data_IF_988720991353
#
_entry.id   IF_988720991353
#
_cell.length_a   1.000
_cell.length_b   1.000
_cell.length_c   1.000
_cell.angle_alpha   90.00
_cell.angle_beta   90.00
_cell.angle_gamma   90.00
#
_symmetry.space_group_name_H-M   'P 1'
#
loop_
_entity.id
_entity.type
_entity.pdbx_description
1 polymer ?
2 non-polymer ?
3 water ?
#
# COMPACT_ATOMS: atom_id res chain seq x y z
N UNK A 7 5.36 10.17 -14.03
CA UNK A 7 4.71 9.64 -12.83
C UNK A 7 4.02 10.74 -11.95
N UNK A 8 2.88 11.25 -12.45
CA UNK A 8 2.14 12.34 -11.80
C UNK A 8 0.67 11.98 -11.46
N UNK A 9 0.05 12.78 -10.60
CA UNK A 9 -1.35 12.61 -10.21
C UNK A 9 -1.79 13.36 -8.95
N UNK A 10 -3.10 13.52 -8.78
CA UNK A 10 -3.66 14.21 -7.61
C UNK A 10 -3.45 13.43 -6.32
N UNK A 11 -3.40 12.11 -6.43
CA UNK A 11 -3.14 11.27 -5.28
C UNK A 11 -1.85 10.50 -5.43
N UNK A 12 -0.86 11.14 -6.07
CA UNK A 12 0.51 10.61 -6.13
C UNK A 12 1.44 11.56 -5.38
N UNK A 13 2.21 11.02 -4.44
CA UNK A 13 3.16 11.82 -3.69
C UNK A 13 4.58 11.34 -3.82
N UNK A 14 5.52 12.28 -3.77
CA UNK A 14 6.92 11.93 -3.73
C UNK A 14 7.40 11.85 -2.28
N UNK A 15 8.00 10.71 -1.95
CA UNK A 15 8.66 10.55 -0.67
C UNK A 15 10.13 10.68 -0.93
N UNK A 16 10.78 11.54 -0.14
CA UNK A 16 12.21 11.75 -0.31
C UNK A 16 12.80 12.18 1.00
N UNK A 17 14.11 12.43 1.01
CA UNK A 17 14.82 12.91 2.19
C UNK A 17 14.61 12.05 3.43
N UNK A 18 14.57 10.73 3.24
CA UNK A 18 14.48 9.80 4.35
C UNK A 18 15.68 9.97 5.30
N UNK A 19 15.39 9.96 6.61
CA UNK A 19 16.38 10.17 7.68
C UNK A 19 16.03 9.42 8.94
N UNK A 20 16.97 8.62 9.44
CA UNK A 20 16.81 7.93 10.71
C UNK A 20 18.10 7.96 11.51
N UNK A 21 17.99 7.79 12.83
CA UNK A 21 19.18 7.72 13.70
C UNK A 21 19.17 6.40 14.46
N UNK A 22 20.26 5.64 14.37
CA UNK A 22 20.46 4.45 15.19
C UNK A 22 21.52 4.77 16.22
N UNK A 23 21.08 5.20 17.42
CA UNK A 23 22.02 5.69 18.43
C UNK A 23 23.01 4.63 18.90
N UNK A 24 22.59 3.37 18.93
CA UNK A 24 23.52 2.27 19.16
C UNK A 24 23.70 1.45 17.90
N UNK A 25 23.24 1.97 16.76
CA UNK A 25 23.47 1.27 15.51
C UNK A 25 22.55 0.08 15.33
N UNK A 26 21.41 0.09 16.02
CA UNK A 26 20.41 -0.98 15.90
C UNK A 26 19.00 -0.42 15.66
N UNK A 27 18.26 -0.22 16.75
CA UNK A 27 16.98 0.45 16.63
C UNK A 27 17.13 1.93 16.28
N UNK A 28 16.09 2.45 15.64
CA UNK A 28 15.94 3.88 15.42
C UNK A 28 15.37 4.52 16.66
N UNK A 29 15.81 5.74 16.95
CA UNK A 29 15.21 6.55 18.00
C UNK A 29 14.67 7.83 17.36
N UNK A 30 14.77 7.88 16.03
CA UNK A 30 14.27 9.01 15.25
C UNK A 30 14.09 8.59 13.78
N UNK A 31 12.99 9.01 13.16
CA UNK A 31 12.73 8.69 11.75
C UNK A 31 11.90 9.77 11.08
N UNK A 32 12.17 10.01 9.80
CA UNK A 32 11.48 11.06 9.08
C UNK A 32 11.75 11.08 7.59
N UNK A 33 10.87 11.77 6.88
CA UNK A 33 11.00 11.91 5.45
C UNK A 33 10.12 13.07 5.00
N UNK A 34 10.22 13.40 3.72
CA UNK A 34 9.48 14.50 3.18
C UNK A 34 8.44 14.01 2.20
N UNK A 35 7.30 14.68 2.21
CA UNK A 35 6.25 14.39 1.24
C UNK A 35 5.96 15.60 0.39
N UNK A 36 6.09 15.47 -0.93
CA UNK A 36 5.69 16.55 -1.86
C UNK A 36 4.57 16.17 -2.82
N UNK A 37 3.80 17.19 -3.22
CA UNK A 37 2.85 17.03 -4.32
C UNK A 37 3.61 16.76 -5.62
N UNK A 38 2.86 16.43 -6.65
CA UNK A 38 3.48 15.89 -7.85
C UNK A 38 2.86 16.55 -9.10
N UNK A 39 1.66 17.11 -8.92
CA UNK A 39 0.84 17.67 -9.99
C UNK A 39 0.75 19.19 -9.90
N UNK A 40 1.78 19.84 -9.40
CA UNK A 40 1.73 21.28 -9.25
C UNK A 40 0.98 21.70 -8.01
N UNK A 41 0.59 20.72 -7.19
CA UNK A 41 0.05 21.02 -5.88
C UNK A 41 1.08 21.67 -4.97
N UNK A 42 0.68 21.87 -3.73
CA UNK A 42 1.43 22.72 -2.84
C UNK A 42 2.01 21.97 -1.63
N UNK A 43 1.58 20.72 -1.46
CA UNK A 43 2.07 19.85 -0.42
C UNK A 43 3.60 19.63 -0.43
N UNK A 44 4.22 20.01 0.68
CA UNK A 44 5.65 19.88 0.90
C UNK A 44 5.79 19.74 2.41
N UNK A 45 5.55 18.53 2.89
CA UNK A 45 5.37 18.30 4.30
C UNK A 45 6.45 17.34 4.81
N UNK A 46 7.08 17.72 5.91
CA UNK A 46 8.06 16.83 6.48
C UNK A 46 7.54 16.08 7.69
N UNK A 47 7.39 14.79 7.51
CA UNK A 47 6.84 13.90 8.50
C UNK A 47 7.97 13.35 9.36
N UNK A 48 7.92 13.57 10.67
CA UNK A 48 8.97 12.98 11.52
C UNK A 48 8.52 12.61 12.95
N UNK A 49 9.12 11.54 13.48
CA UNK A 49 8.79 11.02 14.81
C UNK A 49 10.02 10.53 15.61
N UNK A 50 9.89 10.55 16.93
CA UNK A 50 10.98 10.15 17.84
C UNK A 50 10.41 9.29 18.95
N UNK A 51 11.21 8.35 19.42
CA UNK A 51 10.92 7.66 20.66
C UNK A 51 12.26 7.23 21.25
N UNK A 52 12.23 6.77 22.50
CA UNK A 52 13.44 6.35 23.19
C UNK A 52 14.11 5.23 22.40
N UNK A 53 13.32 4.20 22.12
CA UNK A 53 13.66 3.14 21.17
C UNK A 53 12.43 2.87 20.32
N UNK A 55 10.05 0.92 17.61
CA UNK A 55 9.79 -0.45 17.20
C UNK A 55 9.38 -0.50 15.73
N UNK A 56 9.77 -1.55 15.04
CA UNK A 56 9.24 -1.79 13.69
C UNK A 56 7.76 -2.07 13.76
N UNK A 57 7.05 -1.83 12.66
CA UNK A 57 5.64 -2.21 12.56
C UNK A 57 4.78 -1.66 13.70
N UNK A 58 4.94 -0.37 13.97
CA UNK A 58 4.16 0.33 14.97
C UNK A 58 3.83 1.70 14.41
N UNK A 59 2.57 2.11 14.55
CA UNK A 59 2.19 3.45 14.09
C UNK A 59 2.88 4.52 14.91
N UNK A 60 3.43 5.52 14.22
CA UNK A 60 3.90 6.74 14.85
C UNK A 60 3.22 7.93 14.20
N UNK A 61 2.98 8.99 14.97
CA UNK A 61 2.46 10.23 14.40
C UNK A 61 3.51 11.01 13.60
N UNK A 62 3.08 11.66 12.52
CA UNK A 62 3.97 12.46 11.69
C UNK A 62 4.24 13.81 12.32
N UNK A 63 3.40 14.16 13.29
CA UNK A 63 3.46 15.45 13.95
C UNK A 63 2.10 15.90 14.44
N UNK A 64 2.13 16.77 15.45
CA UNK A 64 0.93 17.36 16.00
C UNK A 64 0.07 17.97 14.91
N UNK A 65 -1.23 17.68 14.96
CA UNK A 65 -2.18 18.16 13.97
C UNK A 65 -1.76 17.92 12.53
N UNK A 66 -1.05 16.83 12.30
CA UNK A 66 -0.70 16.43 10.95
C UNK A 66 -1.82 15.53 10.43
N UNK A 67 -2.51 14.91 11.39
CA UNK A 67 -3.51 13.89 11.11
C UNK A 67 -2.94 12.80 10.17
N UNK A 69 -0.03 9.28 10.21
CA UNK A 69 0.71 8.27 10.92
C UNK A 69 1.43 7.39 9.95
N UNK A 70 2.51 6.78 10.43
CA UNK A 70 3.26 5.87 9.61
C UNK A 70 3.81 4.73 10.43
N UNK A 71 4.19 3.66 9.72
CA UNK A 71 4.81 2.52 10.33
C UNK A 71 5.99 2.17 9.45
N UNK A 72 7.05 1.66 10.05
CA UNK A 72 8.25 1.40 9.26
C UNK A 72 8.78 0.06 9.65
N UNK A 73 9.27 -0.67 8.66
CA UNK A 73 9.90 -1.96 8.89
C UNK A 73 11.32 -1.85 8.42
N UNK A 74 12.25 -1.70 9.36
CA UNK A 74 13.67 -1.64 9.04
C UNK A 74 14.14 -2.95 8.40
N UNK A 75 13.33 -3.99 8.51
CA UNK A 75 13.61 -5.26 7.89
C UNK A 75 13.86 -5.09 6.39
N UNK A 76 12.86 -4.59 5.68
CA UNK A 76 12.95 -4.45 4.23
C UNK A 76 12.74 -2.98 3.85
N UNK A 77 12.93 -2.09 4.81
CA UNK A 77 12.76 -0.66 4.59
C UNK A 77 11.38 -0.34 4.02
N UNK A 78 10.38 -1.01 4.58
CA UNK A 78 9.02 -0.83 4.14
C UNK A 78 8.36 0.28 4.93
N UNK A 79 7.63 1.14 4.21
CA UNK A 79 6.92 2.23 4.83
C UNK A 79 5.41 2.11 4.57
N UNK A 80 4.63 2.32 5.64
CA UNK A 80 3.18 2.30 5.55
C UNK A 80 2.71 3.66 6.02
N UNK A 81 1.96 4.35 5.18
CA UNK A 81 1.57 5.72 5.46
C UNK A 81 0.05 5.83 5.59
N UNK A 82 -0.42 6.54 6.61
CA UNK A 82 -1.86 6.72 6.82
C UNK A 82 -2.25 8.18 7.07
N UNK A 83 -3.16 8.70 6.26
CA UNK A 83 -3.66 10.06 6.44
C UNK A 83 -5.15 10.11 6.77
N UNK A 84 -5.49 10.68 7.93
CA UNK A 84 -6.88 10.89 8.27
C UNK A 84 -7.31 12.23 7.72
N UNK A 85 -8.20 12.19 6.75
CA UNK A 85 -8.67 13.40 6.15
C UNK A 85 -9.89 13.93 6.93
N UNK A 86 -10.75 13.01 7.35
CA UNK A 86 -11.90 13.35 8.16
C UNK A 86 -12.29 12.11 8.98
N UNK A 87 -13.31 12.22 9.82
CA UNK A 87 -13.82 11.04 10.50
C UNK A 87 -14.38 9.97 9.54
N UNK A 88 -14.49 10.33 8.25
CA UNK A 88 -15.17 9.49 7.27
C UNK A 88 -14.23 9.02 6.15
N UNK A 89 -13.13 9.73 5.96
CA UNK A 89 -12.18 9.42 4.89
C UNK A 89 -10.76 9.20 5.41
N UNK A 90 -10.19 8.02 5.16
CA UNK A 90 -8.75 7.80 5.41
C UNK A 90 -8.09 7.17 4.18
N UNK A 91 -6.91 7.67 3.81
CA UNK A 91 -6.16 7.07 2.71
C UNK A 91 -4.95 6.36 3.25
N UNK A 92 -4.49 5.34 2.53
CA UNK A 92 -3.23 4.67 2.87
C UNK A 92 -2.34 4.47 1.65
N UNK A 93 -1.05 4.21 1.91
CA UNK A 93 -0.07 4.00 0.84
C UNK A 93 1.11 3.20 1.37
N UNK A 94 1.89 2.65 0.44
CA UNK A 94 3.06 1.81 0.77
C UNK A 94 4.26 2.13 -0.12
N UNK A 95 5.43 2.10 0.49
CA UNK A 95 6.65 2.40 -0.24
C UNK A 95 7.81 1.62 0.33
N UNK A 96 8.87 1.55 -0.46
CA UNK A 96 10.12 1.03 0.01
C UNK A 96 11.13 2.16 -0.06
N UNK A 97 11.87 2.38 1.03
CA UNK A 97 12.82 3.49 1.08
C UNK A 97 14.27 3.07 1.17
N UNK A 98 14.90 2.85 -0.01
CA UNK A 98 16.33 2.53 -0.06
C UNK A 98 17.17 3.55 0.70
N UNK A 99 18.11 3.05 1.49
CA UNK A 99 18.94 3.93 2.30
C UNK A 99 20.28 3.29 2.63
N UNK A 100 21.22 4.09 3.13
CA UNK A 100 22.46 3.53 3.65
C UNK A 100 22.79 4.17 4.98
N UNK A 101 23.72 3.58 5.70
CA UNK A 101 24.09 4.12 7.02
C UNK A 101 25.53 4.58 7.06
N UNK A 102 25.82 5.46 8.01
CA UNK A 102 27.19 5.90 8.24
C UNK A 102 27.31 6.47 9.63
N UNK A 103 28.54 6.61 10.10
CA UNK A 103 28.82 7.11 11.44
C UNK A 103 28.20 8.48 11.74
N UNK A 104 27.51 8.57 12.86
CA UNK A 104 26.85 9.81 13.27
C UNK A 104 27.74 10.72 14.10
N UNK A 105 28.80 10.16 14.69
CA UNK A 105 29.74 10.94 15.46
C UNK A 105 29.45 11.09 16.94
N UNK A 106 28.25 10.74 17.38
CA UNK A 106 27.91 10.88 18.80
C UNK A 106 28.08 9.59 19.62
N UNK A 107 29.34 9.22 19.82
CA UNK A 107 29.66 7.93 20.38
C UNK A 107 29.95 7.00 19.23
N UNK A 108 30.87 6.05 19.42
CA UNK A 108 31.33 5.14 18.37
C UNK A 108 30.24 4.27 17.73
N UNK A 109 29.20 3.92 18.48
CA UNK A 109 28.14 3.05 17.96
C UNK A 109 27.00 3.82 17.28
N UNK A 110 27.17 5.14 17.14
CA UNK A 110 26.15 6.01 16.60
C UNK A 110 26.10 6.02 15.07
N UNK A 111 24.93 5.74 14.51
CA UNK A 111 24.73 5.76 13.06
C UNK A 111 23.62 6.64 12.52
N UNK A 112 23.85 7.17 11.33
CA UNK A 112 22.89 8.01 10.60
C UNK A 112 22.50 7.32 9.30
N UNK A 113 21.20 7.21 9.05
CA UNK A 113 20.68 6.60 7.83
C UNK A 113 20.04 7.63 6.89
N UNK A 114 20.41 7.58 5.62
CA UNK A 114 19.89 8.50 4.61
C UNK A 114 19.28 7.71 3.47
N UNK A 115 18.14 8.17 2.96
CA UNK A 115 17.60 7.66 1.72
C UNK A 115 18.55 7.88 0.55
N UNK A 116 18.56 6.95 -0.39
CA UNK A 116 19.37 7.07 -1.59
C UNK A 116 18.52 7.04 -2.86
N UNK A 117 17.20 7.05 -2.71
CA UNK A 117 16.31 6.98 -3.86
C UNK A 117 14.94 7.52 -3.52
N UNK A 118 14.35 8.28 -4.42
CA UNK A 118 12.99 8.78 -4.20
C UNK A 118 11.97 7.63 -4.35
N UNK A 119 10.85 7.74 -3.64
CA UNK A 119 9.73 6.83 -3.87
C UNK A 119 8.49 7.63 -4.28
N UNK A 120 7.63 7.00 -5.06
CA UNK A 120 6.40 7.64 -5.49
C UNK A 120 5.22 6.78 -5.06
N UNK A 121 4.39 7.32 -4.15
CA UNK A 121 3.29 6.53 -3.62
C UNK A 121 1.94 6.89 -4.21
N UNK A 122 1.06 5.91 -4.22
CA UNK A 122 -0.30 6.13 -4.65
C UNK A 122 -1.24 5.85 -3.50
N UNK A 123 -2.05 6.85 -3.17
CA UNK A 123 -2.98 6.75 -2.05
C UNK A 123 -4.23 6.03 -2.47
N UNK A 124 -4.68 5.10 -1.63
CA UNK A 124 -5.99 4.51 -1.84
C UNK A 124 -6.83 4.70 -0.59
N UNK A 125 -8.14 4.69 -0.79
CA UNK A 125 -9.06 4.84 0.33
C UNK A 125 -9.10 3.57 1.17
N UNK A 126 -8.98 3.73 2.48
CA UNK A 126 -9.16 2.63 3.42
C UNK A 126 -10.63 2.54 3.80
N UNK A 127 -11.26 1.36 3.62
CA UNK A 127 -12.66 1.20 4.05
C UNK A 127 -12.85 1.57 5.52
N UNK A 128 -14.05 2.02 5.90
CA UNK A 128 -14.29 2.41 7.29
C UNK A 128 -14.62 1.25 8.22
N UNK A 129 -15.91 0.98 8.39
CA UNK A 129 -16.45 0.05 9.41
C UNK A 129 -16.29 0.64 10.81
N UNK B 7 12.22 -7.40 -9.46
CA UNK B 7 10.82 -7.51 -9.03
C UNK B 7 10.46 -8.93 -8.52
N UNK B 8 11.45 -9.64 -7.97
CA UNK B 8 11.22 -10.88 -7.23
C UNK B 8 11.34 -10.60 -5.74
N UNK B 9 11.15 -11.64 -4.91
CA UNK B 9 11.28 -11.50 -3.47
C UNK B 9 10.30 -12.38 -2.75
N UNK B 10 10.59 -12.69 -1.50
CA UNK B 10 9.70 -13.55 -0.74
C UNK B 10 8.42 -12.81 -0.35
N UNK B 11 8.43 -11.49 -0.47
CA UNK B 11 7.26 -10.69 -0.15
C UNK B 11 6.65 -9.96 -1.34
N UNK B 12 7.09 -10.33 -2.54
CA UNK B 12 6.52 -9.76 -3.77
C UNK B 12 5.54 -10.72 -4.39
N UNK B 13 4.38 -10.21 -4.80
CA UNK B 13 3.37 -11.02 -5.47
C UNK B 13 2.97 -10.44 -6.82
N UNK B 14 2.68 -11.33 -7.76
CA UNK B 14 2.18 -10.93 -9.07
C UNK B 14 0.66 -11.00 -9.16
N UNK B 15 0.04 -9.83 -9.27
CA UNK B 15 -1.38 -9.73 -9.54
C UNK B 15 -1.61 -9.78 -11.04
N UNK B 16 -2.59 -10.58 -11.45
CA UNK B 16 -2.82 -10.87 -12.87
C UNK B 16 -4.26 -11.35 -13.10
N UNK B 17 -4.66 -11.41 -14.37
CA UNK B 17 -5.95 -11.96 -14.79
C UNK B 17 -7.15 -11.25 -14.14
N UNK B 18 -7.08 -9.93 -14.03
CA UNK B 18 -8.18 -9.17 -13.46
C UNK B 18 -9.49 -9.33 -14.24
N UNK B 19 -10.57 -9.60 -13.51
CA UNK B 19 -11.86 -9.81 -14.15
C UNK B 19 -12.99 -9.08 -13.43
N UNK B 20 -13.77 -8.31 -14.18
CA UNK B 20 -14.88 -7.56 -13.63
C UNK B 20 -16.15 -7.64 -14.45
N UNK B 21 -17.28 -7.60 -13.76
CA UNK B 21 -18.58 -7.63 -14.42
C UNK B 21 -19.41 -6.41 -14.02
N UNK B 22 -19.68 -5.53 -14.98
CA UNK B 22 -20.52 -4.35 -14.76
C UNK B 22 -21.84 -4.56 -15.49
N UNK B 23 -22.84 -5.13 -14.80
CA UNK B 23 -24.07 -5.60 -15.45
C UNK B 23 -24.91 -4.45 -16.02
N UNK B 24 -25.00 -3.33 -15.31
CA UNK B 24 -25.74 -2.19 -15.83
C UNK B 24 -24.78 -1.15 -16.35
N UNK B 25 -23.53 -1.56 -16.54
CA UNK B 25 -22.51 -0.67 -17.09
C UNK B 25 -21.87 0.28 -16.10
N UNK B 26 -22.18 0.12 -14.83
CA UNK B 26 -21.72 1.05 -13.81
C UNK B 26 -21.01 0.31 -12.69
N UNK B 27 -21.78 -0.05 -11.67
CA UNK B 27 -21.27 -0.79 -10.54
C UNK B 27 -20.82 -2.17 -10.99
N UNK B 28 -19.82 -2.72 -10.31
CA UNK B 28 -19.46 -4.11 -10.52
C UNK B 28 -20.47 -4.97 -9.80
N UNK B 29 -20.76 -6.15 -10.34
CA UNK B 29 -21.43 -7.18 -9.57
C UNK B 29 -20.50 -8.36 -9.37
N UNK B 30 -19.35 -8.30 -10.03
CA UNK B 30 -18.31 -9.31 -9.83
C UNK B 30 -16.89 -8.78 -10.05
N UNK B 31 -15.96 -9.22 -9.20
CA UNK B 31 -14.55 -8.85 -9.30
C UNK B 31 -13.66 -9.99 -8.88
N UNK B 32 -12.53 -10.12 -9.55
CA UNK B 32 -11.57 -11.15 -9.23
C UNK B 32 -10.22 -10.88 -9.86
N UNK B 33 -9.21 -11.60 -9.40
CA UNK B 33 -7.88 -11.50 -9.96
C UNK B 33 -7.07 -12.67 -9.46
N UNK B 34 -5.89 -12.85 -10.06
CA UNK B 34 -5.04 -13.93 -9.65
C UNK B 34 -3.80 -13.44 -8.93
N UNK B 35 -3.33 -14.22 -7.96
CA UNK B 35 -2.17 -13.85 -7.18
C UNK B 35 -1.15 -14.97 -7.27
N UNK B 36 0.05 -14.65 -7.74
CA UNK B 36 1.10 -15.67 -7.84
C UNK B 36 2.36 -15.31 -7.08
N UNK B 37 3.03 -16.33 -6.54
CA UNK B 37 4.38 -16.21 -6.00
C UNK B 37 5.36 -15.68 -7.05
N UNK B 38 6.49 -15.19 -6.59
CA UNK B 38 7.42 -14.57 -7.50
C UNK B 38 8.82 -15.17 -7.31
N UNK B 39 9.00 -15.83 -6.17
CA UNK B 39 10.29 -16.35 -5.78
C UNK B 39 10.35 -17.86 -5.86
N UNK B 40 9.69 -18.43 -6.87
CA UNK B 40 9.65 -19.87 -6.98
C UNK B 40 8.74 -20.54 -5.96
N UNK B 41 8.06 -19.74 -5.14
CA UNK B 41 7.10 -20.28 -4.20
C UNK B 41 5.88 -20.87 -4.88
N UNK B 42 4.83 -21.10 -4.13
CA UNK B 42 3.79 -21.98 -4.63
C UNK B 42 2.40 -21.34 -4.69
N UNK B 43 2.32 -20.09 -4.27
CA UNK B 43 1.07 -19.36 -4.29
C UNK B 43 0.56 -19.17 -5.72
N UNK B 44 -0.64 -19.68 -5.99
CA UNK B 44 -1.30 -19.41 -7.23
C UNK B 44 -2.77 -19.42 -6.88
N UNK B 45 -3.27 -18.25 -6.56
CA UNK B 45 -4.58 -18.15 -6.00
C UNK B 45 -5.41 -17.12 -6.76
N UNK B 46 -6.66 -17.47 -7.03
CA UNK B 46 -7.58 -16.53 -7.64
C UNK B 46 -8.56 -16.00 -6.62
N UNK B 47 -8.39 -14.72 -6.30
CA UNK B 47 -9.23 -14.04 -5.34
C UNK B 47 -10.47 -13.59 -6.07
N UNK B 48 -11.64 -13.72 -5.44
CA UNK B 48 -12.88 -13.40 -6.14
C UNK B 48 -14.07 -13.16 -5.21
N UNK B 49 -14.91 -12.21 -5.60
CA UNK B 49 -16.12 -11.90 -4.85
C UNK B 49 -17.26 -11.53 -5.80
N UNK B 50 -18.49 -11.59 -5.29
CA UNK B 50 -19.66 -11.23 -6.07
C UNK B 50 -20.70 -10.59 -5.16
N UNK B 51 -21.48 -9.66 -5.70
CA UNK B 51 -22.65 -9.10 -4.99
C UNK B 51 -23.60 -8.47 -6.03
N UNK B 52 -24.84 -8.19 -5.65
CA UNK B 52 -25.77 -7.59 -6.60
C UNK B 52 -25.30 -6.20 -7.06
N UNK B 53 -24.90 -5.37 -6.10
CA UNK B 53 -24.26 -4.09 -6.38
C UNK B 53 -23.07 -3.94 -5.44
N UNK B 55 -19.76 -2.34 -3.71
CA UNK B 55 -19.39 -0.98 -3.31
C UNK B 55 -17.90 -0.73 -3.51
N UNK B 56 -17.55 0.52 -3.81
CA UNK B 56 -16.16 0.95 -3.77
C UNK B 56 -15.72 1.04 -2.32
N UNK B 57 -14.45 0.75 -2.07
CA UNK B 57 -13.86 0.99 -0.77
C UNK B 57 -14.56 0.23 0.35
N UNK B 58 -14.78 -1.04 0.07
CA UNK B 58 -15.40 -1.94 1.02
C UNK B 58 -14.61 -3.24 1.00
N UNK B 59 -14.34 -3.77 2.18
CA UNK B 59 -13.73 -5.09 2.31
C UNK B 59 -14.63 -6.22 1.79
N UNK B 60 -14.06 -7.07 0.94
CA UNK B 60 -14.70 -8.29 0.49
C UNK B 60 -13.78 -9.47 0.71
N UNK B 61 -14.32 -10.64 1.01
CA UNK B 61 -13.49 -11.83 1.13
C UNK B 61 -13.08 -12.34 -0.24
N UNK B 62 -11.94 -13.01 -0.29
CA UNK B 62 -11.42 -13.54 -1.54
C UNK B 62 -11.88 -14.96 -1.75
N UNK B 63 -12.54 -15.50 -0.72
CA UNK B 63 -12.93 -16.90 -0.68
C UNK B 63 -12.95 -17.35 0.76
N UNK B 64 -13.75 -18.37 1.05
CA UNK B 64 -13.79 -18.93 2.39
C UNK B 64 -12.45 -19.60 2.71
N UNK B 65 -11.97 -19.40 3.93
CA UNK B 65 -10.65 -19.88 4.35
C UNK B 65 -9.48 -19.38 3.50
N UNK B 66 -9.65 -18.22 2.88
CA UNK B 66 -8.54 -17.58 2.17
C UNK B 66 -7.75 -16.70 3.15
N UNK B 67 -8.45 -16.24 4.20
CA UNK B 67 -7.93 -15.28 5.17
C UNK B 67 -7.44 -14.01 4.51
N UNK B 69 -8.74 -10.43 2.32
CA UNK B 69 -9.76 -9.50 1.89
C UNK B 69 -9.19 -8.46 0.97
N UNK B 70 -10.02 -7.96 0.07
CA UNK B 70 -9.60 -6.85 -0.74
C UNK B 70 -10.66 -5.78 -0.76
N UNK B 71 -10.21 -4.60 -1.17
CA UNK B 71 -11.06 -3.45 -1.33
C UNK B 71 -10.69 -2.83 -2.65
N UNK B 72 -11.69 -2.41 -3.41
CA UNK B 72 -11.45 -1.89 -4.75
C UNK B 72 -12.04 -0.49 -4.91
N UNK B 73 -11.35 0.35 -5.68
CA UNK B 73 -11.87 1.66 -6.01
C UNK B 73 -11.90 1.75 -7.51
N UNK B 74 -13.10 1.73 -8.08
CA UNK B 74 -13.26 1.70 -9.53
C UNK B 74 -12.88 3.02 -10.16
N UNK B 75 -12.81 4.06 -9.33
CA UNK B 75 -12.43 5.40 -9.75
C UNK B 75 -11.12 5.38 -10.53
N UNK B 76 -10.09 4.85 -9.88
CA UNK B 76 -8.77 4.81 -10.50
C UNK B 76 -8.27 3.37 -10.59
N UNK B 77 -9.20 2.42 -10.52
CA UNK B 77 -8.87 0.99 -10.52
C UNK B 77 -7.81 0.62 -9.48
N UNK B 78 -7.95 1.15 -8.28
CA UNK B 78 -7.00 0.88 -7.21
C UNK B 78 -7.39 -0.28 -6.31
N UNK B 79 -6.40 -1.08 -5.92
CA UNK B 79 -6.66 -2.29 -5.16
C UNK B 79 -5.99 -2.30 -3.78
N UNK B 80 -6.77 -2.65 -2.77
CA UNK B 80 -6.21 -2.84 -1.43
C UNK B 80 -6.24 -4.32 -1.12
N UNK B 81 -5.14 -4.86 -0.62
CA UNK B 81 -5.08 -6.28 -0.41
C UNK B 81 -4.59 -6.53 1.02
N UNK B 82 -5.32 -7.35 1.75
CA UNK B 82 -4.97 -7.66 3.13
C UNK B 82 -5.03 -9.17 3.39
N UNK B 83 -4.17 -9.68 4.27
CA UNK B 83 -4.07 -11.11 4.50
C UNK B 83 -3.66 -11.48 5.91
N UNK B 84 -4.54 -12.17 6.64
CA UNK B 84 -4.23 -12.61 7.99
C UNK B 84 -3.39 -13.87 7.91
N UNK B 85 -2.27 -13.88 8.63
CA UNK B 85 -1.34 -14.99 8.59
C UNK B 85 -1.30 -15.67 9.95
N UNK B 86 -1.57 -14.89 10.99
CA UNK B 86 -1.79 -15.42 12.31
C UNK B 86 -2.56 -14.36 13.07
N UNK B 87 -2.75 -14.55 14.36
CA UNK B 87 -3.41 -13.54 15.18
C UNK B 87 -2.44 -12.37 15.40
N UNK B 88 -1.22 -12.53 14.89
CA UNK B 88 -0.16 -11.56 15.15
C UNK B 88 0.40 -10.92 13.88
N UNK B 89 0.38 -11.64 12.78
CA UNK B 89 0.93 -11.09 11.55
C UNK B 89 -0.14 -10.84 10.50
N UNK B 90 -0.23 -9.59 10.06
CA UNK B 90 -1.07 -9.27 8.91
C UNK B 90 -0.31 -8.44 7.87
N UNK B 91 -0.38 -8.88 6.61
CA UNK B 91 0.20 -8.14 5.50
C UNK B 91 -0.83 -7.31 4.75
N UNK B 92 -0.39 -6.19 4.21
CA UNK B 92 -1.25 -5.40 3.32
C UNK B 92 -0.43 -4.92 2.14
N UNK B 93 -1.11 -4.65 1.04
CA UNK B 93 -0.44 -4.13 -0.15
C UNK B 93 -1.39 -3.31 -0.98
N UNK B 94 -0.88 -2.29 -1.65
CA UNK B 94 -1.66 -1.52 -2.62
C UNK B 94 -1.21 -1.79 -4.05
N UNK B 95 -2.15 -1.76 -4.98
CA UNK B 95 -1.82 -1.92 -6.39
C UNK B 95 -2.76 -1.13 -7.26
N UNK B 96 -2.35 -0.93 -8.51
CA UNK B 96 -3.22 -0.34 -9.52
C UNK B 96 -3.36 -1.33 -10.68
N UNK B 97 -4.58 -1.51 -11.20
CA UNK B 97 -4.88 -2.56 -12.17
C UNK B 97 -5.56 -2.08 -13.45
N UNK B 98 -4.76 -1.69 -14.44
CA UNK B 98 -5.26 -1.19 -15.73
C UNK B 98 -6.17 -2.20 -16.38
N UNK B 99 -7.19 -1.71 -17.08
CA UNK B 99 -8.15 -2.58 -17.69
C UNK B 99 -8.96 -1.87 -18.75
N UNK B 100 -9.65 -2.65 -19.58
CA UNK B 100 -10.59 -2.10 -20.56
C UNK B 100 -11.86 -2.93 -20.48
N UNK B 101 -12.92 -2.43 -21.08
CA UNK B 101 -14.18 -3.15 -21.11
C UNK B 101 -14.64 -3.42 -22.52
N UNK B 102 -15.36 -4.51 -22.68
CA UNK B 102 -16.01 -4.83 -23.94
C UNK B 102 -17.40 -5.30 -23.61
N UNK B 103 -18.26 -5.35 -24.61
CA UNK B 103 -19.64 -5.73 -24.41
C UNK B 103 -19.77 -7.17 -23.90
N UNK B 104 -20.79 -7.41 -23.08
CA UNK B 104 -21.02 -8.74 -22.54
C UNK B 104 -22.23 -9.44 -23.16
N UNK B 105 -23.11 -8.67 -23.77
CA UNK B 105 -24.24 -9.23 -24.50
C UNK B 105 -25.35 -9.85 -23.66
N UNK B 106 -25.15 -9.90 -22.35
CA UNK B 106 -26.21 -10.32 -21.43
C UNK B 106 -27.04 -9.12 -21.00
N UNK B 107 -27.26 -8.21 -21.94
CA UNK B 107 -27.97 -6.98 -21.67
C UNK B 107 -27.50 -5.97 -22.69
N UNK B 108 -28.20 -4.82 -22.75
CA UNK B 108 -27.74 -3.72 -23.62
C UNK B 108 -26.49 -3.05 -23.05
N UNK B 109 -26.50 -2.77 -21.75
CA UNK B 109 -25.41 -2.05 -21.10
C UNK B 109 -24.58 -2.96 -20.21
N UNK B 110 -24.45 -4.22 -20.62
CA UNK B 110 -23.64 -5.21 -19.93
C UNK B 110 -22.18 -5.16 -20.41
N UNK B 111 -21.24 -5.21 -19.46
CA UNK B 111 -19.81 -5.09 -19.80
C UNK B 111 -18.88 -6.03 -19.05
N UNK B 112 -17.90 -6.56 -19.77
CA UNK B 112 -16.86 -7.40 -19.17
C UNK B 112 -15.55 -6.60 -19.11
N UNK B 113 -14.97 -6.52 -17.90
CA UNK B 113 -13.68 -5.86 -17.70
C UNK B 113 -12.53 -6.85 -17.51
N UNK B 114 -11.49 -6.69 -18.33
CA UNK B 114 -10.30 -7.53 -18.25
C UNK B 114 -9.08 -6.65 -18.05
N UNK B 115 -8.20 -7.05 -17.13
CA UNK B 115 -6.97 -6.32 -16.90
C UNK B 115 -6.13 -6.33 -18.16
N UNK B 116 -5.31 -5.30 -18.34
CA UNK B 116 -4.50 -5.23 -19.55
C UNK B 116 -3.02 -5.22 -19.17
N UNK B 117 -2.72 -5.24 -17.87
CA UNK B 117 -1.35 -5.26 -17.38
C UNK B 117 -1.24 -5.93 -16.02
N UNK B 118 -0.14 -6.66 -15.80
CA UNK B 118 0.10 -7.29 -14.51
C UNK B 118 0.57 -6.25 -13.50
N UNK B 119 0.43 -6.52 -12.21
CA UNK B 119 1.02 -5.64 -11.19
C UNK B 119 1.87 -6.43 -10.19
N UNK B 120 2.85 -5.77 -9.60
CA UNK B 120 3.72 -6.43 -8.64
C UNK B 120 3.71 -5.70 -7.29
N UNK B 121 3.02 -6.30 -6.32
CA UNK B 121 2.88 -5.72 -5.01
C UNK B 121 3.96 -6.18 -4.04
N UNK B 122 4.33 -5.26 -3.16
CA UNK B 122 5.16 -5.57 -2.03
C UNK B 122 4.32 -5.55 -0.77
N UNK B 123 4.49 -6.60 0.03
CA UNK B 123 3.77 -6.75 1.28
C UNK B 123 4.46 -5.98 2.39
N UNK B 124 3.66 -5.25 3.17
CA UNK B 124 4.15 -4.65 4.40
C UNK B 124 3.33 -5.17 5.57
N UNK B 125 3.94 -5.16 6.75
CA UNK B 125 3.26 -5.64 7.93
C UNK B 125 2.40 -4.54 8.51
N UNK B 126 1.15 -4.90 8.79
CA UNK B 126 0.17 -4.01 9.37
C UNK B 126 0.32 -4.01 10.88
N UNK B 127 0.57 -2.84 11.50
CA UNK B 127 0.67 -2.80 12.95
C UNK B 127 -0.62 -3.30 13.61
N UNK B 128 -0.50 -4.04 14.71
CA UNK B 128 -1.66 -4.54 15.46
C UNK B 128 -2.47 -3.42 16.15
N UNK B 129 -1.82 -2.27 16.34
CA UNK B 129 -2.43 -1.09 16.96
C UNK B 129 -3.01 -1.36 18.35
#
# INVERSE_FOLDING_TARGET
XSCPVTTEGDYVWKISEFYGRKPEGTYYNSLGFNIKATNGGTLDFTCSAQADKXEDHKWYSCGENSFXNFSFGSDRSGLLLKQKVSDDITYVATATLPNYCRAGGNGPKDFVCQGVADAYITLVTLPKSS
XSCPVTTEGDYVWKISEFYGRKPEGTYYNSLGFNIKATNGGTLDFTCSAQADKXEDHKWYSCGENSFXNFSFGSDRSGLLLKQKVSDDITYVATATLPNYCRAGGNGPKDFVCQGVADAYITLVTLPKSS
#
